data_IF_985336109953
#
_entry.id   IF_985336109953
#
_cell.length_a   1.000
_cell.length_b   1.000
_cell.length_c   1.000
_cell.angle_alpha   90.00
_cell.angle_beta   90.00
_cell.angle_gamma   90.00
#
_symmetry.space_group_name_H-M   'P 1'
#
loop_
_entity.id
_entity.type
_entity.pdbx_description
1 polymer ?
#
# COMPACT_ATOMS: atom_id res chain seq x y z
N UNK A 1 -45.39 51.17 -25.51
CA UNK A 1 -44.00 50.78 -25.15
C UNK A 1 -44.01 49.84 -26.44
N UNK A 2 -43.34 49.64 -27.73
CA UNK A 2 -43.03 48.58 -28.31
C UNK A 2 -41.81 48.13 -28.09
N UNK A 3 -40.93 47.17 -27.68
CA UNK A 3 -39.60 46.83 -27.58
C UNK A 3 -38.45 46.83 -29.11
N UNK A 4 -37.68 47.25 -29.16
CA UNK A 4 -36.64 47.48 -29.95
C UNK A 4 -35.61 46.27 -30.10
N UNK A 5 -35.91 45.04 -31.23
CA UNK A 5 -34.63 43.63 -30.86
C UNK A 5 -34.83 43.25 -32.78
N UNK A 6 -35.41 44.07 -33.52
CA UNK A 6 -35.76 43.28 -35.10
C UNK A 6 -34.51 44.19 -36.06
N UNK A 7 -33.64 44.63 -35.04
CA UNK A 7 -32.75 45.01 -36.22
C UNK A 7 -31.33 44.95 -35.79
N UNK A 8 -30.74 43.87 -35.99
CA UNK A 8 -29.18 43.05 -35.77
C UNK A 8 -28.90 42.70 -36.57
N UNK A 9 -28.00 42.93 -38.38
CA UNK A 9 -27.45 42.64 -39.31
C UNK A 9 -26.87 41.48 -39.24
N UNK A 10 -27.00 40.00 -39.61
CA UNK A 10 -26.12 39.09 -39.68
C UNK A 10 -24.53 39.15 -40.81
N UNK A 11 -23.54 39.28 -39.86
CA UNK A 11 -22.15 39.26 -41.05
C UNK A 11 -21.99 38.04 -41.96
N UNK A 12 -22.06 38.29 -43.16
CA UNK A 12 -21.20 37.50 -44.47
C UNK A 12 -20.28 36.81 -44.21
N UNK A 13 -19.88 36.84 -43.05
CA UNK A 13 -18.65 35.75 -42.85
C UNK A 13 -18.97 34.55 -42.23
N UNK A 14 -20.33 34.67 -41.46
CA UNK A 14 -20.68 33.00 -41.07
C UNK A 14 -20.62 32.14 -41.69
N UNK A 15 -21.32 32.31 -42.91
CA UNK A 15 -21.02 30.63 -43.69
C UNK A 15 -20.12 30.79 -44.52
N UNK A 16 -18.68 30.74 -44.72
CA UNK A 16 -17.69 30.68 -45.29
C UNK A 16 -16.96 29.87 -44.09
N UNK A 17 -17.07 30.19 -43.01
CA UNK A 17 -16.24 29.89 -41.48
C UNK A 17 -17.21 28.25 -41.61
N UNK A 18 -18.10 27.84 -41.63
CA UNK A 18 -19.31 26.90 -41.28
C UNK A 18 -18.78 26.49 -42.76
N UNK A 19 -18.78 26.47 -43.77
CA UNK A 19 -18.18 25.47 -45.15
C UNK A 19 -16.64 24.96 -44.76
N UNK A 20 -15.71 25.77 -44.56
CA UNK A 20 -14.04 25.79 -44.42
C UNK A 20 -14.22 24.72 -42.96
N UNK A 21 -14.93 24.80 -42.07
CA UNK A 21 -14.70 23.96 -40.86
C UNK A 21 -15.61 22.16 -41.70
N UNK A 22 -16.14 22.40 -42.46
CA UNK A 22 -17.12 21.11 -42.66
C UNK A 22 -16.06 20.71 -43.77
N UNK A 23 -15.06 21.08 -44.42
CA UNK A 23 -14.48 20.95 -45.59
C UNK A 23 -13.03 20.12 -44.68
N UNK A 24 -12.54 20.60 -43.60
CA UNK A 24 -11.39 19.95 -43.42
C UNK A 24 -11.90 18.40 -41.93
N UNK A 25 -13.05 18.64 -41.97
CA UNK A 25 -13.65 17.48 -41.05
C UNK A 25 -13.63 16.28 -42.11
N UNK A 26 -13.89 16.65 -43.04
CA UNK A 26 -14.44 15.45 -44.11
C UNK A 26 -12.59 14.98 -44.52
N UNK A 27 -11.73 15.89 -44.75
CA UNK A 27 -10.17 15.41 -45.04
C UNK A 27 -9.88 14.70 -43.80
N UNK A 28 -10.17 14.97 -42.73
CA UNK A 28 -9.62 14.20 -41.22
C UNK A 28 -10.13 12.83 -41.21
N UNK A 29 -11.82 12.81 -41.52
CA UNK A 29 -12.85 11.38 -42.24
C UNK A 29 -11.97 10.54 -42.87
N UNK A 30 -11.51 11.09 -44.19
CA UNK A 30 -10.99 9.79 -45.28
C UNK A 30 -9.63 9.37 -44.35
N UNK A 31 -8.73 10.22 -43.66
CA UNK A 31 -7.41 9.49 -43.42
C UNK A 31 -7.73 8.59 -42.15
N UNK A 32 -8.70 8.84 -40.97
CA UNK A 32 -8.82 8.02 -40.30
C UNK A 32 -9.25 6.58 -41.28
N UNK A 33 -10.65 6.79 -42.11
CA UNK A 33 -10.71 5.72 -42.76
C UNK A 33 -9.51 4.70 -43.67
N UNK A 34 -8.68 5.13 -43.79
CA UNK A 34 -7.59 4.66 -44.38
C UNK A 34 -6.70 3.95 -43.48
N UNK A 35 -6.21 3.84 -42.38
CA UNK A 35 -6.20 3.35 -41.64
C UNK A 35 -6.38 2.20 -40.38
N UNK A 36 -7.55 1.66 -40.92
CA UNK A 36 -8.61 0.63 -40.03
C UNK A 36 -8.27 -0.82 -41.23
N UNK A 37 -7.46 -1.29 -41.29
CA UNK A 37 -7.12 -2.77 -41.67
C UNK A 37 -6.03 -3.35 -40.72
N UNK A 38 -6.20 -4.19 -39.95
CA UNK A 38 -5.33 -5.02 -39.07
C UNK A 38 -5.79 -4.92 -37.27
N UNK A 39 -6.69 -5.37 -37.07
CA UNK A 39 -6.70 -6.79 -36.20
C UNK A 39 -6.36 -6.96 -34.34
N UNK A 40 -7.49 -6.29 -33.98
CA UNK A 40 -8.40 -7.56 -32.96
C UNK A 40 -7.28 -8.05 -31.27
N UNK A 41 -7.82 -7.85 -30.65
CA UNK A 41 -9.02 -7.78 -28.98
C UNK A 41 -8.80 -7.38 -27.82
N UNK A 42 -9.23 -7.03 -27.21
CA UNK A 42 -11.00 -6.52 -27.01
C UNK A 42 -11.25 -6.15 -25.91
N UNK A 43 -12.02 -4.92 -26.26
CA UNK A 43 -13.27 -3.59 -25.88
C UNK A 43 -14.37 -3.98 -25.17
N UNK A 44 -14.61 -3.68 -24.44
CA UNK A 44 -16.26 -3.79 -23.50
C UNK A 44 -16.23 -2.15 -22.88
N UNK A 45 -16.49 -1.40 -24.06
CA UNK A 45 -17.00 0.12 -23.72
C UNK A 45 -18.60 -0.13 -23.89
N UNK A 46 -18.90 0.21 -22.27
CA UNK A 46 -20.43 -0.24 -22.16
C UNK A 46 -21.02 1.50 -22.90
N UNK A 47 -21.70 1.17 -23.80
CA UNK A 47 -22.37 2.47 -24.09
C UNK A 47 -23.48 2.49 -22.83
N UNK A 48 -23.23 4.06 -22.03
CA UNK A 48 -24.82 4.57 -21.44
C UNK A 48 -25.33 5.45 -22.41
N UNK A 49 -26.37 5.31 -22.91
CA UNK A 49 -26.84 6.36 -23.61
C UNK A 49 -28.30 6.75 -22.44
N UNK A 50 -28.15 8.14 -22.53
CA UNK A 50 -28.80 9.26 -21.71
C UNK A 50 -30.66 8.75 -21.96
N UNK A 51 -31.25 9.24 -20.33
CA UNK A 51 -32.22 9.16 -20.48
C UNK A 51 -32.60 9.93 -19.35
N UNK A 52 -32.83 10.98 -18.72
CA UNK A 52 -33.09 11.50 -17.51
C UNK A 52 -34.04 11.30 -16.61
N UNK A 53 -33.75 11.29 -15.12
CA UNK A 53 -34.35 12.61 -14.13
C UNK A 53 -32.98 12.83 -13.61
N UNK A 54 -33.00 13.91 -12.91
CA UNK A 54 -32.25 14.97 -12.64
C UNK A 54 -32.63 14.45 -10.96
N UNK A 55 -32.06 13.39 -10.24
CA UNK A 55 -31.96 12.98 -8.69
C UNK A 55 -30.69 13.49 -8.28
N UNK A 56 -30.11 14.74 -7.76
CA UNK A 56 -28.76 14.73 -7.06
C UNK A 56 -28.37 13.83 -6.43
N UNK A 57 -29.30 12.83 -6.14
CA UNK A 57 -28.68 12.01 -4.75
C UNK A 57 -28.10 11.17 -5.62
N UNK A 58 -28.12 10.47 -6.55
CA UNK A 58 -27.77 9.40 -7.83
C UNK A 58 -26.59 9.87 -8.24
N UNK A 59 -25.92 11.18 -7.91
CA UNK A 59 -24.59 11.80 -8.24
C UNK A 59 -23.67 11.40 -7.30
N UNK A 60 -23.49 10.79 -6.71
CA UNK A 60 -22.21 10.08 -5.77
C UNK A 60 -22.02 8.70 -6.20
N UNK A 61 -21.95 7.95 -6.77
CA UNK A 61 -21.18 7.14 -7.52
C UNK A 61 -20.33 7.52 -8.42
N UNK A 62 -19.27 8.19 -8.45
CA UNK A 62 -17.92 7.83 -9.50
C UNK A 62 -17.28 6.28 -8.98
N UNK A 63 -17.74 5.11 -9.71
CA UNK A 63 -16.76 4.01 -10.02
C UNK A 63 -15.20 4.70 -9.56
N UNK A 64 -14.88 4.16 -8.61
CA UNK A 64 -13.19 3.96 -8.80
C UNK A 64 -12.30 4.66 -8.96
N UNK A 65 -11.59 5.21 -8.64
CA UNK A 65 -9.74 5.12 -9.39
C UNK A 65 -9.47 3.74 -9.40
N UNK A 66 -9.65 3.22 -10.29
CA UNK A 66 -9.05 1.53 -10.26
C UNK A 66 -7.89 1.30 -10.98
N UNK A 67 -6.93 2.32 -9.79
CA UNK A 67 -5.31 2.41 -10.42
C UNK A 67 -5.05 3.17 -9.03
N UNK A 68 -5.48 3.13 -7.74
CA UNK A 68 -4.40 3.72 -6.82
C UNK A 68 -3.04 2.70 -6.43
N UNK A 69 -2.89 1.72 -7.03
CA UNK A 69 -1.52 1.50 -6.76
C UNK A 69 -0.69 1.74 -8.03
N UNK A 70 -0.95 1.94 -9.01
CA UNK A 70 -0.52 3.03 -10.22
C UNK A 70 0.09 3.83 -9.90
N UNK A 71 -0.38 4.77 -8.86
CA UNK A 71 -0.22 6.08 -8.35
C UNK A 71 1.08 6.13 -7.18
N UNK A 72 0.85 4.73 -6.18
CA UNK A 72 1.50 4.88 -5.01
C UNK A 72 2.14 4.27 -4.41
N UNK A 73 2.57 3.07 -5.21
CA UNK A 73 3.34 1.98 -5.50
C UNK A 73 5.03 2.19 -5.23
N UNK A 74 5.57 3.23 -6.05
CA UNK A 74 7.30 3.81 -5.95
C UNK A 74 6.87 5.25 -4.80
N UNK A 75 6.35 4.96 -4.26
CA UNK A 75 6.40 6.18 -3.16
C UNK A 75 6.07 5.58 -1.68
N UNK A 76 5.80 4.35 -1.38
CA UNK A 76 5.71 3.54 -0.02
C UNK A 76 6.67 2.95 0.35
N UNK A 77 6.59 2.41 1.72
CA UNK A 77 7.81 1.82 2.00
C UNK A 77 7.73 0.69 1.69
N UNK A 78 7.27 -0.05 1.42
CA UNK A 78 7.16 -1.42 0.61
C UNK A 78 6.57 -1.19 -0.74
N UNK A 79 7.70 -0.59 -1.57
CA UNK A 79 7.94 -0.48 -3.19
C UNK A 79 8.04 -1.88 -3.64
N UNK A 80 6.93 -1.60 -5.02
CA UNK A 80 7.02 -2.29 -6.18
C UNK A 80 5.91 -2.21 -6.88
N UNK A 81 5.62 -3.16 -7.88
CA UNK A 81 4.93 -3.63 -8.86
C UNK A 81 3.37 -4.25 -8.90
N UNK A 82 2.94 -3.23 -7.66
CA UNK A 82 1.08 -3.69 -7.26
C UNK A 82 0.45 -4.17 -8.56
N UNK A 83 0.47 -3.01 -9.30
CA UNK A 83 -0.72 -2.66 -10.71
C UNK A 83 -0.72 -4.13 -11.51
N UNK A 84 0.46 -5.01 -11.10
CA UNK A 84 0.41 -6.06 -11.99
C UNK A 84 -0.23 -7.80 -11.66
N UNK A 85 0.19 -7.27 -9.83
CA UNK A 85 0.07 -9.13 -8.98
C UNK A 85 -1.89 -8.37 -8.48
N UNK A 86 -2.23 -7.02 -8.12
CA UNK A 86 -3.39 -6.75 -7.42
C UNK A 86 -4.39 -7.15 -8.17
N UNK A 87 -5.70 -7.55 -7.16
CA UNK A 87 -7.06 -7.96 -7.96
C UNK A 87 -7.77 -6.69 -7.30
N UNK A 88 -9.00 -6.46 -8.12
CA UNK A 88 -9.39 -5.55 -8.20
C UNK A 88 -10.60 -5.73 -7.66
N UNK A 89 -11.25 -5.10 -6.70
CA UNK A 89 -12.42 -5.96 -5.14
C UNK A 89 -13.32 -4.59 -5.39
N UNK A 90 -14.76 -5.11 -5.43
CA UNK A 90 -15.92 -4.48 -4.92
C UNK A 90 -16.61 -4.29 -3.38
N UNK A 91 -16.45 -3.42 -3.24
CA UNK A 91 -16.53 -3.61 -1.04
C UNK A 91 -17.26 -1.98 -1.69
N UNK A 92 -18.56 -2.51 -0.51
CA UNK A 92 -19.34 -1.08 -0.22
C UNK A 92 -18.67 0.20 0.46
N UNK A 93 -18.76 1.28 -0.33
CA UNK A 93 -18.06 2.44 0.62
C UNK A 93 -18.58 2.46 1.50
N UNK A 94 -17.65 2.68 2.93
CA UNK A 94 -18.09 3.03 4.39
C UNK A 94 -18.02 4.35 4.47
N UNK A 95 -18.91 5.59 5.38
CA UNK A 95 -19.12 6.87 5.68
C UNK A 95 -19.29 6.70 7.20
N UNK A 96 -18.54 7.73 7.51
CA UNK A 96 -19.08 8.01 8.77
C UNK A 96 -18.29 9.28 8.95
N UNK A 97 -19.18 9.85 10.41
CA UNK A 97 -18.20 11.24 10.64
C UNK A 97 -17.65 12.80 9.17
N UNK A 98 -18.37 11.61 8.37
CA UNK A 98 -18.20 12.61 7.13
C UNK A 98 -16.79 12.49 6.33
N UNK A 99 -16.42 11.23 7.01
CA UNK A 99 -15.64 10.80 6.14
C UNK A 99 -15.74 9.41 5.35
N UNK A 100 -15.84 9.23 3.89
CA UNK A 100 -15.87 8.47 3.23
C UNK A 100 -14.96 7.33 2.84
N UNK A 101 -15.03 6.01 3.12
CA UNK A 101 -13.99 5.06 2.41
C UNK A 101 -13.98 4.25 1.78
N UNK A 102 -13.26 4.01 0.40
CA UNK A 102 -13.81 3.03 -0.90
C UNK A 102 -12.44 2.09 -0.59
N UNK A 103 -12.21 1.24 -0.81
CA UNK A 103 -11.70 -0.08 -1.29
C UNK A 103 -11.73 -0.17 -2.62
N UNK A 104 -10.30 -0.33 -3.27
CA UNK A 104 -10.30 -0.13 -4.67
C UNK A 104 -9.44 -1.96 -5.23
N UNK A 105 -8.37 -2.09 -4.49
CA UNK A 105 -7.39 -2.71 -5.14
C UNK A 105 -6.77 -3.71 -3.96
N UNK A 106 -6.48 -4.98 -3.75
CA UNK A 106 -5.74 -5.68 -2.73
C UNK A 106 -4.43 -6.57 -3.42
N UNK A 107 -3.26 -6.75 -2.46
CA UNK A 107 -2.71 -7.74 -2.85
C UNK A 107 -2.51 -8.40 -1.28
N UNK A 108 -2.28 -10.08 -1.41
CA UNK A 108 -1.89 -10.69 -0.76
C UNK A 108 -0.80 -11.49 -0.48
N UNK A 109 0.10 -11.55 -0.17
CA UNK A 109 1.24 -12.59 -0.27
C UNK A 109 0.95 -14.00 1.31
N UNK A 110 -0.07 -13.78 1.86
CA UNK A 110 -0.05 -14.86 2.57
C UNK A 110 0.54 -14.57 4.13
N UNK A 111 1.33 -13.68 4.28
CA UNK A 111 2.34 -12.75 5.48
C UNK A 111 1.53 -11.55 5.83
N UNK A 112 1.33 -10.74 4.71
CA UNK A 112 0.65 -9.58 4.65
C UNK A 112 -0.25 -9.23 3.76
N UNK A 113 -1.72 -8.84 3.77
CA UNK A 113 -2.48 -7.78 2.76
C UNK A 113 -2.21 -6.62 3.03
N UNK A 114 -2.07 -6.08 1.53
CA UNK A 114 -2.09 -4.34 1.09
C UNK A 114 -2.91 -4.18 0.46
N UNK A 115 -3.82 -3.01 1.20
CA UNK A 115 -5.17 -2.62 0.20
C UNK A 115 -5.09 -0.99 0.49
N UNK A 116 -6.07 -0.65 -0.97
CA UNK A 116 -6.17 0.63 -1.35
C UNK A 116 -7.21 0.81 -0.78
N UNK A 117 -7.33 1.99 -0.45
CA UNK A 117 -7.75 3.35 0.48
C UNK A 117 -8.35 4.19 -0.64
N UNK A 118 -9.52 4.95 -0.78
CA UNK A 118 -9.82 6.28 -1.48
C UNK A 118 -10.42 7.11 -0.36
N UNK A 119 -9.79 7.79 -0.09
CA UNK A 119 -10.47 8.73 0.76
C UNK A 119 -11.38 9.86 0.86
N UNK A 120 -12.66 10.34 1.07
CA UNK A 120 -12.78 11.65 1.26
C UNK A 120 -13.46 12.16 2.36
N UNK A 121 -13.23 13.66 2.77
CA UNK A 121 -13.58 13.77 4.14
C UNK A 121 -14.39 15.16 3.97
N UNK A 122 -15.47 15.34 4.29
CA UNK A 122 -16.36 16.62 4.82
C UNK A 122 -15.11 17.42 4.52
N UNK A 123 -14.15 17.92 4.94
CA UNK A 123 -13.60 19.30 4.75
C UNK A 123 -11.76 19.16 4.59
N UNK A 124 -11.83 20.00 4.12
CA UNK A 124 -10.05 20.01 3.87
C UNK A 124 -9.20 19.50 4.37
N UNK A 125 -8.36 18.43 4.36
CA UNK A 125 -7.06 17.70 4.74
C UNK A 125 -5.97 18.68 4.80
N UNK A 126 -5.80 19.13 5.73
CA UNK A 126 -4.40 20.07 6.04
C UNK A 126 -3.01 19.56 6.02
N UNK A 127 -1.95 20.07 6.52
CA UNK A 127 -0.88 18.71 6.28
C UNK A 127 -0.48 17.87 6.97
N UNK A 128 -0.54 16.83 5.93
CA UNK A 128 -0.05 15.25 6.49
C UNK A 128 0.92 15.18 7.25
N UNK A 129 1.22 14.16 8.09
CA UNK A 129 2.27 13.68 8.55
C UNK A 129 3.10 12.74 7.39
N UNK A 130 4.52 13.40 7.52
CA UNK A 130 5.35 12.00 6.55
C UNK A 130 5.96 11.75 7.09
N UNK A 131 6.37 10.18 6.76
CA UNK A 131 6.94 8.98 7.66
C UNK A 131 8.30 8.92 6.60
N UNK A 132 9.52 8.88 7.15
CA UNK A 132 10.64 8.33 6.40
C UNK A 132 10.62 7.13 5.57
N UNK A 133 10.91 7.17 4.44
CA UNK A 133 11.17 5.91 3.77
C UNK A 133 12.18 5.41 4.20
N UNK A 134 13.22 6.02 4.78
CA UNK A 134 14.52 5.27 5.09
C UNK A 134 15.21 5.76 6.80
N UNK A 135 16.15 5.20 6.98
CA UNK A 135 17.00 5.05 7.93
C UNK A 135 17.44 6.39 8.66
N UNK A 136 17.89 6.76 7.45
CA UNK A 136 18.76 8.26 7.65
C UNK A 136 17.72 9.48 6.75
N UNK A 137 16.31 9.25 7.13
CA UNK A 137 14.98 9.85 6.41
C UNK A 137 15.21 11.15 5.42
N UNK A 138 15.92 10.26 4.56
CA UNK A 138 16.18 11.15 3.55
C UNK A 138 15.17 11.62 2.57
N UNK A 139 14.14 10.66 2.20
CA UNK A 139 13.07 10.21 1.60
C UNK A 139 11.75 10.22 2.88
N UNK A 140 10.57 11.06 2.29
CA UNK A 140 9.43 10.36 3.08
C UNK A 140 8.44 10.87 1.93
N UNK A 141 7.00 10.01 2.67
CA UNK A 141 5.71 10.52 1.92
C UNK A 141 4.51 10.26 2.88
N UNK A 142 3.78 10.87 2.66
CA UNK A 142 2.38 11.38 3.61
C UNK A 142 1.84 10.15 3.67
N UNK A 143 1.37 10.10 5.00
CA UNK A 143 0.70 8.71 5.38
C UNK A 143 -0.63 9.71 6.36
N UNK A 144 -1.51 8.77 6.39
CA UNK A 144 -3.12 9.01 7.84
C UNK A 144 -2.70 7.78 8.37
N UNK A 145 -2.86 8.30 9.95
CA UNK A 145 -2.78 6.95 11.14
C UNK A 145 -3.96 6.51 11.07
N UNK A 146 -4.24 4.96 11.27
CA UNK A 146 -5.25 4.57 11.80
C UNK A 146 -5.15 3.35 12.83
N UNK A 147 -6.60 3.52 13.89
CA UNK A 147 -6.64 2.16 14.60
C UNK A 147 -7.28 0.79 14.02
N UNK A 148 -6.40 -0.46 13.27
CA UNK A 148 -7.07 -0.94 12.71
C UNK A 148 -7.58 -2.41 13.78
N UNK A 149 -8.58 -2.76 13.67
CA UNK A 149 -8.78 -4.30 14.22
C UNK A 149 -9.53 -5.27 12.81
N UNK A 150 -9.63 -6.44 13.36
CA UNK A 150 -9.56 -7.77 12.28
C UNK A 150 -9.20 -8.64 12.22
N UNK A 151 -10.33 -9.68 11.62
CA UNK A 151 -10.40 -11.23 11.49
C UNK A 151 -10.32 -11.84 10.19
N UNK A 152 -9.98 -12.97 9.97
CA UNK A 152 -10.30 -13.54 8.46
C UNK A 152 -11.49 -15.00 8.74
N UNK A 153 -12.44 -15.11 8.25
CA UNK A 153 -13.80 -16.07 8.01
C UNK A 153 -13.17 -17.09 8.53
N UNK A 154 -13.64 -18.11 9.19
CA UNK A 154 -13.22 -19.72 9.83
C UNK A 154 -12.59 -19.37 10.70
N UNK A 155 -11.74 -18.72 11.40
CA UNK A 155 -10.89 -18.47 13.12
C UNK A 155 -12.15 -17.73 13.77
N UNK A 156 -12.24 -18.57 14.65
CA UNK A 156 -13.19 -17.70 15.93
C UNK A 156 -12.91 -17.41 16.88
N UNK A 157 -11.85 -16.03 16.50
CA UNK A 157 -11.48 -15.35 17.33
C UNK A 157 -11.00 -13.83 16.87
N UNK A 158 -11.72 -13.40 17.93
CA UNK A 158 -12.43 -11.95 17.83
C UNK A 158 -11.08 -11.20 17.89
N UNK A 159 -10.87 -10.44 16.69
CA UNK A 159 -9.81 -9.08 16.99
C UNK A 159 -8.25 -9.84 16.84
N UNK A 160 -8.39 -10.68 15.88
CA UNK A 160 -6.85 -11.58 16.08
C UNK A 160 -5.55 -10.71 15.85
N UNK A 161 -6.57 -9.36 14.52
CA UNK A 161 -5.58 -8.25 14.12
C UNK A 161 -6.00 -7.06 15.03
N UNK A 162 -5.30 -6.56 15.55
CA UNK A 162 -5.77 -4.97 16.40
C UNK A 162 -4.06 -4.27 16.25
N UNK A 163 -4.41 -3.57 15.80
CA UNK A 163 -3.07 -2.50 15.35
C UNK A 163 -2.92 -1.24 14.97
N UNK A 164 -1.64 -0.73 15.50
CA UNK A 164 -1.88 1.38 14.82
C UNK A 164 -1.15 0.79 13.52
N UNK A 165 -1.73 0.99 12.16
CA UNK A 165 -0.88 1.18 11.33
C UNK A 165 -1.00 2.42 10.45
N UNK A 166 -0.10 2.51 9.75
CA UNK A 166 -0.22 3.31 8.34
C UNK A 166 -1.14 3.44 7.26
N UNK A 167 -1.37 4.60 6.33
CA UNK A 167 -2.19 4.33 5.39
C UNK A 167 -0.98 5.41 4.47
N UNK A 168 -0.34 4.54 3.45
CA UNK A 168 0.61 5.25 2.88
C UNK A 168 0.54 5.56 1.80
N UNK A 169 0.53 6.72 1.15
CA UNK A 169 -0.19 7.41 0.00
C UNK A 169 -0.03 8.90 -0.29
N UNK A 170 -0.61 9.71 -0.97
CA UNK A 170 -1.03 11.11 -0.93
C UNK A 170 -2.23 11.73 -1.30
N UNK A 171 -2.33 12.91 -1.05
CA UNK A 171 -3.63 13.87 -0.86
C UNK A 171 -3.99 14.03 -2.68
N UNK A 172 -4.80 13.49 -3.21
CA UNK A 172 -5.69 13.88 -4.38
C UNK A 172 -6.40 14.88 -5.20
N UNK A 173 -6.28 15.12 -3.42
CA UNK A 173 -7.06 16.33 -3.75
C UNK A 173 -6.95 17.63 -2.07
N UNK A 174 -8.06 18.86 -2.37
CA UNK A 174 -8.00 19.62 -0.91
C UNK A 174 -8.92 18.56 0.13
N UNK A 175 -9.77 18.12 -0.35
CA UNK A 175 -10.27 17.12 0.66
C UNK A 175 -10.52 15.42 0.62
N UNK A 176 -8.97 14.80 -0.06
CA UNK A 176 -9.32 13.88 -0.16
C UNK A 176 -7.78 13.29 -0.53
N UNK A 177 -7.61 11.81 -0.05
CA UNK A 177 -6.39 10.82 0.07
C UNK A 177 -6.66 9.69 -0.71
N UNK A 178 -5.63 9.09 -1.70
CA UNK A 178 -5.71 7.67 -1.62
C UNK A 178 -4.18 7.07 -1.09
N UNK A 179 -4.26 6.01 -0.43
CA UNK A 179 -2.82 4.84 -0.12
C UNK A 179 -3.21 3.76 0.11
N UNK A 180 -2.03 3.13 0.71
CA UNK A 180 -2.38 1.59 0.59
C UNK A 180 -2.35 1.43 2.29
N UNK A 181 -2.97 0.57 3.01
CA UNK A 181 -3.06 0.08 4.01
C UNK A 181 -2.34 -1.47 4.26
N UNK A 182 -1.02 -1.52 4.34
CA UNK A 182 -0.70 -2.58 5.22
C UNK A 182 -1.28 -3.55 6.13
N UNK A 183 -1.45 -4.99 6.47
CA UNK A 183 -1.75 -5.45 7.49
C UNK A 183 -1.27 -6.43 7.43
N UNK A 184 -0.69 -6.83 8.56
CA UNK A 184 0.11 -8.14 8.73
C UNK A 184 -0.41 -9.08 9.13
N UNK A 185 -0.59 -10.20 8.75
CA UNK A 185 -1.10 -11.61 9.05
C UNK A 185 -0.18 -12.22 9.87
N UNK A 186 0.68 -12.18 10.40
CA UNK A 186 1.38 -12.79 11.38
C UNK A 186 0.38 -13.37 12.88
N UNK A 187 -0.43 -12.72 13.02
CA UNK A 187 -0.97 -13.34 14.35
C UNK A 187 -2.12 -14.07 13.99
N UNK A 188 -2.65 -14.27 12.26
CA UNK A 188 -3.30 -15.28 12.19
C UNK A 188 -2.98 -16.71 11.91
N UNK A 189 -3.32 -17.99 12.98
CA UNK A 189 -2.90 -19.12 13.17
C UNK A 189 -2.95 -19.76 11.64
N UNK A 190 -3.36 -20.28 10.94
CA UNK A 190 -3.50 -20.25 9.31
C UNK A 190 -4.07 -19.21 8.00
N UNK A 191 -3.52 -19.13 7.49
CA UNK A 191 -4.24 -18.49 5.96
C UNK A 191 -4.47 -19.50 4.67
N UNK A 192 -5.67 -19.98 4.82
CA UNK A 192 -6.50 -20.19 3.12
C UNK A 192 -6.08 -19.43 2.18
N UNK A 193 -6.14 -20.15 1.08
CA UNK A 193 -6.02 -19.57 -0.59
C UNK A 193 -7.00 -18.57 -0.83
N UNK A 194 -8.21 -18.69 0.03
CA UNK A 194 -9.14 -17.60 -0.59
C UNK A 194 -9.65 -17.47 0.82
N UNK A 195 -9.86 -16.00 1.38
CA UNK A 195 -10.63 -15.96 3.06
C UNK A 195 -11.41 -14.62 2.66
N UNK A 196 -12.23 -14.18 3.29
CA UNK A 196 -12.44 -13.22 3.53
C UNK A 196 -12.28 -12.15 4.93
N UNK A 197 -11.50 -10.67 4.70
CA UNK A 197 -10.86 -10.42 5.28
C UNK A 197 -11.76 -9.13 5.97
N UNK A 198 -12.22 -9.35 7.28
CA UNK A 198 -13.57 -8.51 8.04
C UNK A 198 -12.33 -7.58 8.94
N UNK A 199 -12.17 -6.19 8.22
CA UNK A 199 -11.10 -5.53 8.55
C UNK A 199 -12.04 -3.94 9.39
N UNK A 200 -11.77 -3.18 10.35
CA UNK A 200 -12.76 -2.41 11.11
C UNK A 200 -11.71 -1.38 11.24
N UNK A 201 -11.40 -0.11 10.46
CA UNK A 201 -11.23 1.29 10.94
C UNK A 201 -11.72 1.56 12.21
N UNK A 202 -10.93 1.55 13.35
CA UNK A 202 -11.23 1.95 14.65
C UNK A 202 -11.25 4.15 15.01
N UNK A 203 -9.88 3.79 14.22
CA UNK A 203 -9.78 5.62 14.27
C UNK A 203 -9.20 5.74 13.05
N UNK A 204 -9.15 7.15 12.52
CA UNK A 204 -8.48 7.68 11.28
C UNK A 204 -8.01 8.99 11.76
N UNK A 205 -6.58 9.51 11.85
CA UNK A 205 -6.01 10.67 12.73
C UNK A 205 -5.33 11.22 11.28
N UNK A 206 -5.11 12.74 11.12
CA UNK A 206 -4.14 13.21 10.54
C UNK A 206 -3.00 13.29 11.53
N UNK A 207 -3.10 13.76 12.38
CA UNK A 207 -1.78 14.62 13.67
C UNK A 207 -1.18 13.59 14.16
N UNK A 208 0.22 13.26 13.42
CA UNK A 208 1.13 12.31 14.24
C UNK A 208 1.34 12.44 15.89
N UNK A 209 1.45 11.45 16.38
CA UNK A 209 1.75 11.81 17.81
C UNK A 209 2.98 12.51 17.94
N UNK A 210 2.86 14.12 18.05
CA UNK A 210 3.73 14.93 18.36
C UNK A 210 4.51 14.65 19.45
N UNK A 211 3.79 13.95 20.87
CA UNK A 211 4.64 13.06 21.75
C UNK A 211 4.20 11.75 21.74
N UNK A 212 5.17 10.67 21.37
CA UNK A 212 5.73 9.39 21.12
C UNK A 212 4.60 8.70 22.47
N UNK A 213 3.24 8.22 21.47
CA UNK A 213 2.36 7.41 22.64
C UNK A 213 0.99 7.65 21.94
N UNK A 214 0.23 6.79 22.14
CA UNK A 214 -1.72 6.64 21.76
C UNK A 214 -1.75 8.04 22.38
N UNK A 215 -2.27 8.90 21.92
CA UNK A 215 -3.72 10.37 22.60
C UNK A 215 -5.20 9.43 22.28
N UNK A 216 -5.57 10.18 23.44
CA UNK A 216 -7.11 9.73 23.49
C UNK A 216 -7.68 10.48 22.80
N UNK A 217 -8.64 10.49 21.94
CA UNK A 217 -9.46 11.07 21.15
C UNK A 217 -10.17 12.44 22.46
N UNK A 218 -10.28 12.13 23.66
CA UNK A 218 -10.73 13.29 24.30
C UNK A 218 -9.46 14.16 24.68
N UNK A 219 -7.98 13.72 24.72
CA UNK A 219 -7.27 14.77 24.53
C UNK A 219 -6.72 15.47 23.65
N UNK A 220 -6.74 14.69 21.99
CA UNK A 220 -6.78 15.37 20.98
C UNK A 220 -7.91 15.19 19.79
N UNK A 221 -9.06 15.99 20.36
CA UNK A 221 -9.92 15.60 19.49
C UNK A 221 -10.40 16.07 17.67
N UNK A 222 -9.56 16.95 18.33
CA UNK A 222 -9.01 17.92 16.57
C UNK A 222 -8.36 16.83 15.57
N UNK A 223 -7.25 16.27 16.09
CA UNK A 223 -6.36 15.20 15.16
C UNK A 223 -7.18 14.21 14.51
N UNK A 224 -8.10 13.81 14.97
CA UNK A 224 -9.16 12.45 14.32
C UNK A 224 -9.53 12.97 13.00
N UNK A 225 -10.01 12.41 12.37
CA UNK A 225 -11.03 12.36 10.98
C UNK A 225 -12.38 11.83 11.30
N UNK A 226 -11.76 10.39 12.41
CA UNK A 226 -12.80 9.79 12.51
C UNK A 226 -12.69 8.77 13.69
N UNK A 227 -13.94 8.74 14.92
CA UNK A 227 -13.84 7.60 16.25
C UNK A 227 -14.58 6.77 16.18
N UNK A 228 -15.00 6.22 15.26
CA UNK A 228 -15.96 4.88 14.68
C UNK A 228 -15.58 3.98 13.80
N UNK A 229 -16.40 2.67 14.31
CA UNK A 229 -15.74 1.66 12.97
C UNK A 229 -16.41 1.97 11.60
N UNK A 230 -15.22 2.32 10.76
CA UNK A 230 -15.60 2.08 9.43
C UNK A 230 -14.98 0.32 9.18
N UNK A 231 -16.17 -0.38 8.46
CA UNK A 231 -16.64 -2.05 8.64
C UNK A 231 -16.16 -2.50 7.29
N UNK A 232 -15.46 -3.05 7.12
CA UNK A 232 -14.72 -3.91 5.39
C UNK A 232 -15.49 -5.41 5.36
N UNK A 233 -15.34 -5.88 4.70
CA UNK A 233 -15.14 -7.05 4.48
C UNK A 233 -14.54 -7.52 2.98
N UNK A 234 -13.72 -7.79 3.15
CA UNK A 234 -12.37 -7.95 2.10
C UNK A 234 -12.37 -9.00 1.49
N UNK A 235 -12.99 -9.68 -0.08
CA UNK A 235 -12.39 -11.06 -0.29
C UNK A 235 -10.63 -11.06 -1.21
N UNK A 236 -10.26 -11.67 -0.44
CA UNK A 236 -8.82 -11.88 -0.40
C UNK A 236 -9.06 -13.33 -1.23
N UNK A 237 -7.99 -13.33 -2.50
CA UNK A 237 -6.88 -14.45 -3.28
C UNK A 237 -5.40 -14.44 -3.18
N UNK A 238 -4.75 -15.15 -2.14
CA UNK A 238 -3.54 -15.46 -1.42
C UNK A 238 -2.63 -15.88 -2.70
N UNK A 239 -1.77 -14.80 -3.27
CA UNK A 239 -0.49 -15.05 -4.49
C UNK A 239 0.43 -16.18 -3.25
N UNK A 240 0.64 -17.03 -3.62
CA UNK A 240 1.74 -18.23 -3.89
C UNK A 240 2.69 -18.20 -4.34
N UNK A 241 2.38 -17.88 -5.83
CA UNK A 241 3.16 -18.21 -7.04
C UNK A 241 4.87 -17.26 -6.95
N UNK A 242 4.07 -16.45 -6.24
CA UNK A 242 5.85 -15.44 -5.94
C UNK A 242 5.77 -15.03 -4.39
N UNK A 243 5.64 -16.20 -3.95
CA UNK A 243 6.27 -16.59 -2.68
C UNK A 243 7.60 -17.68 -2.23
N UNK A 244 8.97 -17.25 -1.67
CA UNK A 244 9.55 -18.63 -1.44
C UNK A 244 9.65 -18.64 -0.13
N UNK A 245 9.27 -19.77 0.69
CA UNK A 245 9.80 -19.78 2.19
C UNK A 245 10.87 -20.77 1.58
N UNK A 246 12.07 -20.44 2.47
CA UNK A 246 13.32 -21.28 2.19
C UNK A 246 13.96 -21.57 3.84
N UNK A 247 14.01 -22.86 4.45
CA UNK A 247 14.12 -23.01 5.82
C UNK A 247 15.28 -23.22 5.56
N UNK A 248 16.23 -22.90 6.95
CA UNK A 248 17.90 -22.36 7.11
C UNK A 248 17.85 -23.95 8.02
N UNK A 249 17.21 -23.71 9.59
CA UNK A 249 17.22 -24.44 10.68
C UNK A 249 19.32 -24.50 10.87
N UNK A 250 19.80 -23.49 11.49
CA UNK A 250 21.02 -23.54 11.79
C UNK A 250 21.31 -22.63 12.34
N UNK A 251 22.13 -23.09 13.65
CA UNK A 251 22.24 -22.11 14.51
C UNK A 251 24.06 -22.00 15.26
N UNK A 252 24.68 -21.14 15.79
CA UNK A 252 26.13 -21.71 15.61
C UNK A 252 26.64 -21.56 17.29
N UNK A 253 27.85 -22.12 17.76
CA UNK A 253 28.15 -22.36 18.76
C UNK A 253 28.26 -20.90 19.77
N UNK A 254 27.16 -20.03 19.13
CA UNK A 254 27.32 -18.87 20.47
C UNK A 254 25.54 -18.77 20.19
N UNK A 255 24.75 -19.43 19.79
CA UNK A 255 23.22 -19.96 20.26
C UNK A 255 22.76 -18.33 18.87
N UNK A 256 23.23 -18.07 18.11
CA UNK A 256 22.77 -17.22 16.84
C UNK A 256 22.74 -17.95 15.54
N UNK A 257 21.21 -17.71 14.77
CA UNK A 257 21.48 -18.64 13.39
C UNK A 257 19.82 -18.12 13.24
N UNK A 258 19.44 -18.84 11.84
CA UNK A 258 18.34 -18.50 11.47
C UNK A 258 17.35 -20.05 11.37
N UNK A 259 16.25 -19.37 11.77
CA UNK A 259 14.74 -21.24 11.25
C UNK A 259 14.82 -20.89 9.71
N UNK A 260 14.32 -19.60 9.01
CA UNK A 260 13.52 -19.35 8.00
C UNK A 260 13.68 -17.77 7.15
N UNK A 261 14.17 -17.78 5.80
CA UNK A 261 13.72 -16.47 5.11
C UNK A 261 12.47 -17.07 4.32
N UNK A 262 11.54 -16.27 4.65
CA UNK A 262 10.76 -15.66 3.57
C UNK A 262 11.04 -14.54 2.40
N UNK A 263 10.80 -14.42 1.32
CA UNK A 263 10.73 -13.91 0.19
C UNK A 263 9.46 -13.46 -0.37
N UNK A 264 8.94 -12.38 -0.54
CA UNK A 264 7.58 -12.00 -1.11
C UNK A 264 8.03 -10.94 -2.37
N UNK A 265 7.22 -10.71 -3.13
CA UNK A 265 7.67 -9.28 -4.14
C UNK A 265 8.01 -7.93 -3.57
N UNK A 266 7.25 -8.00 -2.27
CA UNK A 266 7.58 -6.67 -1.54
C UNK A 266 8.54 -6.72 -0.10
N UNK A 267 8.06 -7.61 0.28
CA UNK A 267 9.26 -7.83 1.93
C UNK A 267 9.86 -8.90 1.84
N UNK A 268 11.29 -9.35 2.90
CA UNK A 268 11.82 -10.16 3.03
C UNK A 268 11.91 -10.15 5.03
N UNK A 269 11.22 -11.75 5.51
CA UNK A 269 10.71 -11.70 6.73
C UNK A 269 12.14 -12.68 7.10
N UNK A 270 13.19 -12.48 7.97
CA UNK A 270 14.12 -13.31 8.57
C UNK A 270 13.51 -13.59 9.69
N UNK A 271 12.86 -14.91 9.92
CA UNK A 271 12.90 -15.64 11.23
C UNK A 271 14.12 -15.94 12.14
N UNK A 272 15.06 -15.48 13.31
CA UNK A 272 16.18 -15.57 13.91
C UNK A 272 15.83 -16.34 15.21
N UNK A 273 17.27 -17.00 15.12
CA UNK A 273 17.51 -17.76 16.36
C UNK A 273 18.34 -16.79 17.49
N UNK A 274 17.99 -16.74 18.34
CA UNK A 274 18.88 -15.68 19.38
C UNK A 274 19.16 -16.68 20.89
N UNK A 275 20.37 -16.45 21.56
CA UNK A 275 20.69 -16.76 22.77
C UNK A 275 19.56 -16.74 23.70
N UNK A 276 20.03 -17.46 24.79
CA UNK A 276 18.48 -17.36 26.00
C UNK A 276 18.75 -15.95 26.45
N UNK A 277 20.30 -15.80 26.57
CA UNK A 277 20.97 -14.89 27.97
C UNK A 277 21.47 -13.40 26.76
N UNK A 278 20.23 -13.29 26.37
CA UNK A 278 19.92 -11.81 25.60
C UNK A 278 20.01 -10.82 26.82
N UNK A 279 19.73 -10.35 27.85
CA UNK A 279 19.49 -9.38 29.23
C UNK A 279 21.16 -8.90 29.00
N UNK A 280 22.04 -9.82 28.66
CA UNK A 280 23.69 -9.24 28.84
C UNK A 280 24.13 -7.94 26.95
N UNK A 281 23.12 -8.02 26.55
CA UNK A 281 23.27 -7.18 25.58
C UNK A 281 22.63 -6.14 25.53
N UNK A 282 23.40 -5.13 25.84
CA UNK A 282 22.54 -3.04 25.96
C UNK A 282 22.13 -2.87 24.94
N UNK A 283 22.27 -3.09 24.16
CA UNK A 283 21.29 -2.60 22.53
C UNK A 283 20.35 -3.61 21.85
N UNK A 284 20.40 -4.88 22.67
CA UNK A 284 19.82 -5.99 21.31
C UNK A 284 20.23 -6.54 20.68
N UNK A 285 20.51 -7.55 19.79
CA UNK A 285 20.91 -8.12 19.00
C UNK A 285 19.78 -7.67 17.34
N UNK A 286 20.63 -7.55 16.07
CA UNK A 286 19.84 -6.92 14.80
C UNK A 286 20.24 -7.38 13.32
N UNK A 287 19.25 -8.03 12.89
CA UNK A 287 19.30 -8.41 11.51
C UNK A 287 19.71 -7.27 10.57
N UNK A 288 20.46 -7.84 9.59
CA UNK A 288 20.49 -6.73 8.50
C UNK A 288 20.46 -7.86 7.08
N UNK A 289 20.10 -7.36 6.34
CA UNK A 289 20.01 -8.21 4.64
C UNK A 289 20.77 -7.39 3.67
N UNK A 290 21.26 -8.15 2.98
CA UNK A 290 22.10 -7.40 1.76
C UNK A 290 21.66 -8.46 0.48
N UNK A 291 21.65 -8.18 -0.54
CA UNK A 291 21.74 -8.59 -1.69
C UNK A 291 23.22 -9.10 -2.49
N UNK A 292 23.08 -9.20 -3.60
CA UNK A 292 24.62 -9.95 -4.37
C UNK A 292 25.28 -9.06 -4.67
N UNK A 293 24.47 -7.58 -4.73
CA UNK A 293 25.79 -6.61 -5.16
C UNK A 293 26.28 -6.15 -4.10
N UNK A 294 25.74 -6.38 -3.21
CA UNK A 294 25.94 -5.68 -1.89
C UNK A 294 25.13 -4.31 -1.38
N UNK A 295 24.10 -4.51 -1.97
CA UNK A 295 22.97 -3.49 -1.54
C UNK A 295 22.01 -4.12 -0.34
N UNK A 296 22.27 -2.72 0.99
CA UNK A 296 21.45 -3.34 2.18
C UNK A 296 20.04 -2.98 1.63
N UNK A 297 19.35 -4.02 2.43
CA UNK A 297 17.89 -3.59 2.34
C UNK A 297 17.26 -3.20 3.21
N UNK A 298 15.89 -2.43 3.05
CA UNK A 298 15.52 -1.60 4.01
C UNK A 298 14.97 -2.21 5.22
N UNK A 299 15.59 -2.05 6.55
CA UNK A 299 14.83 -2.71 8.02
C UNK A 299 13.32 -1.94 7.87
N UNK A 300 12.55 -2.24 7.77
CA UNK A 300 11.13 -2.30 8.57
C UNK A 300 10.66 -1.92 10.03
N UNK A 301 10.95 -3.30 10.29
CA UNK A 301 10.58 -3.27 11.59
C UNK A 301 10.97 -5.02 12.37
N UNK A 302 10.28 -5.25 13.22
CA UNK A 302 10.00 -6.58 13.55
C UNK A 302 8.30 -7.28 13.56
N UNK A 303 8.22 -8.22 13.36
CA UNK A 303 6.66 -9.07 13.50
C UNK A 303 6.31 -10.18 14.74
N UNK A 304 5.38 -10.83 14.60
CA UNK A 304 5.26 -11.77 15.64
C UNK A 304 6.26 -12.84 15.03
N UNK A 305 6.92 -13.83 16.37
CA UNK A 305 7.83 -14.77 15.28
C UNK A 305 6.79 -16.35 15.41
N UNK A 306 7.08 -16.59 14.56
CA UNK A 306 6.13 -18.00 14.42
C UNK A 306 7.74 -19.28 14.42
N UNK A 307 6.96 -20.55 14.92
CA UNK A 307 7.66 -21.79 14.75
C UNK A 307 8.79 -22.14 15.28
N UNK A 308 9.10 -21.28 16.69
CA UNK A 308 9.95 -20.90 17.51
C UNK A 308 10.77 -20.19 17.57
N UNK A 309 10.88 -19.54 16.44
CA UNK A 309 12.21 -18.16 16.32
C UNK A 309 11.74 -17.26 17.54
N UNK A 310 12.66 -16.59 18.03
CA UNK A 310 13.00 -15.76 18.77
C UNK A 310 13.09 -14.21 18.35
N UNK A 311 13.21 -13.73 16.99
CA UNK A 311 12.59 -12.53 16.25
C UNK A 311 12.15 -13.01 15.05
N UNK A 312 10.94 -12.01 14.54
CA UNK A 312 11.37 -11.37 12.85
C UNK A 312 11.74 -11.22 12.88
N UNK A 313 12.44 -10.17 12.23
CA UNK A 313 12.60 -9.16 11.17
C UNK A 313 12.20 -8.88 9.97
N UNK A 314 11.84 -7.89 9.52
CA UNK A 314 10.63 -7.50 8.07
C UNK A 314 11.66 -6.35 7.37
N UNK A 315 11.71 -6.53 6.23
CA UNK A 315 12.81 -5.94 5.52
C UNK A 315 12.09 -5.45 4.14
N UNK A 316 12.29 -4.20 3.43
CA UNK A 316 11.39 -3.97 2.00
C UNK A 316 11.96 -4.19 0.97
N UNK A 317 11.77 -4.75 -0.17
CA UNK A 317 12.51 -5.31 -1.15
C UNK A 317 12.64 -3.84 -2.01
N UNK A 318 11.67 -3.46 -2.37
CA UNK A 318 11.70 -2.15 -3.04
C UNK A 318 12.18 -1.86 -4.49
N UNK A 319 11.90 -3.38 -5.17
CA UNK A 319 12.20 -3.61 -6.71
C UNK A 319 14.00 -4.14 -6.81
N UNK A 320 14.41 -4.07 -5.24
CA UNK A 320 15.78 -4.79 -5.75
C UNK A 320 16.01 -5.81 -6.04
N UNK A 321 17.27 -6.17 -7.07
CA UNK A 321 17.04 -7.83 -6.77
C UNK A 321 16.60 -8.98 -5.72
N UNK A 322 16.54 -9.69 -5.45
CA UNK A 322 16.07 -10.46 -4.00
C UNK A 322 16.64 -12.39 -4.73
N UNK A 323 17.71 -11.94 -5.54
CA UNK A 323 17.98 -13.80 -6.36
C UNK A 323 19.26 -14.32 -5.62
N UNK A 324 19.50 -13.59 -4.64
CA UNK A 324 20.82 -13.87 -3.69
C UNK A 324 20.62 -12.76 -2.74
N UNK A 325 20.49 -13.71 -1.26
CA UNK A 325 20.51 -12.21 0.03
C UNK A 325 21.53 -12.77 0.94
N UNK A 326 22.68 -11.75 1.35
CA UNK A 326 23.15 -12.42 2.65
C UNK A 326 23.13 -11.52 3.66
N UNK A 327 22.66 -12.35 5.36
CA UNK A 327 22.01 -12.04 6.03
C UNK A 327 23.10 -11.74 7.18
N UNK A 328 23.12 -11.33 7.87
CA UNK A 328 24.27 -11.04 9.07
C UNK A 328 23.57 -10.80 10.44
N UNK A 329 23.68 -11.47 11.36
CA UNK A 329 23.12 -10.74 13.06
C UNK A 329 24.24 -10.00 13.50
N UNK A 330 24.33 -9.52 14.07
CA UNK A 330 25.41 -8.52 15.01
C UNK A 330 24.70 -8.20 16.15
N UNK A 331 25.66 -7.90 17.32
CA UNK A 331 25.10 -8.15 18.47
C UNK A 331 24.90 -6.48 19.35
N UNK A 332 24.75 -5.46 18.18
CA UNK A 332 23.93 -4.22 18.59
C UNK A 332 23.28 -3.72 17.60
N UNK A 333 21.73 -4.04 17.76
CA UNK A 333 20.61 -3.92 16.82
C UNK A 333 20.80 -2.44 16.34
N UNK A 334 21.05 -1.23 16.68
CA UNK A 334 20.97 0.06 16.04
C UNK A 334 22.30 0.11 14.42
N UNK A 335 23.56 -0.13 15.20
CA UNK A 335 24.85 -0.77 14.55
C UNK A 335 24.42 -1.50 12.98
N UNK A 336 24.13 -2.51 13.47
CA UNK A 336 23.27 -3.98 12.28
C UNK A 336 22.24 -3.41 11.79
N UNK A 337 21.39 -2.58 11.82
CA UNK A 337 20.21 -2.03 11.12
C UNK A 337 20.98 -1.10 10.15
N UNK A 338 21.39 -0.38 10.80
CA UNK A 338 21.93 0.67 10.08
C UNK A 338 23.11 0.77 9.07
N UNK A 339 23.52 -0.25 9.46
CA UNK A 339 25.17 -0.53 8.58
C UNK A 339 24.42 -0.81 7.10
N UNK A 340 25.12 0.05 6.06
CA UNK A 340 25.08 -0.05 4.41
C UNK A 340 26.08 -0.59 3.82
N UNK A 341 27.07 -0.76 4.08
CA UNK A 341 28.36 -1.42 3.58
C UNK A 341 28.82 -3.17 4.48
N UNK A 342 28.38 -3.71 3.38
CA UNK A 342 28.99 -5.42 3.81
C UNK A 342 29.75 -5.84 4.26
N UNK A 343 30.85 -4.91 3.53
CA UNK A 343 32.39 -5.84 4.51
C UNK A 343 32.43 -4.84 5.53
N UNK A 344 32.10 -3.67 6.20
CA UNK A 344 32.07 -3.57 7.44
C UNK A 344 31.09 -4.59 8.42
N UNK A 345 30.14 -4.82 7.66
CA UNK A 345 28.78 -6.12 8.16
C UNK A 345 29.72 -6.93 8.55
N UNK A 346 30.11 -7.73 7.33
CA UNK A 346 31.48 -9.51 7.52
C UNK A 346 32.28 -8.75 9.05
N UNK A 347 32.68 -8.14 9.11
CA UNK A 347 34.03 -7.93 10.28
C UNK A 347 33.34 -7.62 11.67
N UNK A 348 31.90 -7.56 11.75
CA UNK A 348 30.96 -7.12 13.06
C UNK A 348 29.95 -8.48 13.14
N UNK A 349 29.76 -9.01 12.33
CA UNK A 349 28.43 -10.19 12.37
C UNK A 349 29.16 -10.99 13.53
N UNK A 350 28.00 -11.87 14.27
CA UNK A 350 28.10 -12.92 14.80
C UNK A 350 27.66 -13.72 14.69
N UNK A 351 27.00 -14.12 13.33
CA UNK A 351 26.58 -14.71 12.38
C UNK A 351 26.29 -14.25 11.10
N UNK A 352 26.23 -15.26 10.25
CA UNK A 352 26.10 -14.50 8.69
C UNK A 352 25.52 -16.23 7.96
N UNK A 353 24.79 -15.73 6.66
CA UNK A 353 24.36 -16.61 5.84
C UNK A 353 24.13 -16.07 4.66
N UNK A 354 24.24 -16.77 3.47
CA UNK A 354 24.19 -16.69 2.07
C UNK A 354 22.84 -17.45 1.95
N UNK A 355 22.05 -16.82 1.09
CA UNK A 355 20.71 -17.94 0.86
C UNK A 355 20.52 -17.75 -0.80
N UNK A 356 20.56 -18.42 -1.35
CA UNK A 356 19.64 -18.63 -2.77
C UNK A 356 18.49 -18.76 -3.09
N UNK A 357 17.76 -18.02 -3.24
CA UNK A 357 16.42 -17.78 -3.82
C UNK A 357 16.03 -18.75 -5.15
N UNK A 358 17.13 -18.51 -5.87
CA UNK A 358 16.07 -19.11 -7.41
C UNK A 358 15.93 -20.43 -7.46
#
# INVERSE_FOLDING_TARGET
MQNKFDNIPIPERLDEVVISSMNEIRKIKNRRLRNKVIAASAATVIAIGGLGITNPAIASKLPIISQIFSQVEKKITFSGDYSSLANKVDVETQSSEGLDITVAEVYCDGYSAYITLEMNYKDELGKLPRFPLDVDESESHESIYCHIKGSIDGINEERIIDSFERIEGSKTGPNSFAGVLKVNLDRVPYINDEFSLKLSLRQVLIESLDKGGIVDAADNPNGYLVSGPLDFNIPITVDKENVKKIEVNEENDLGFGLISVVVTPFEIIVEDIRPEDLDAIEFGTGVTVFNDKGEAMQYYGGREAKDGAKGAAVFSVNEKDTSELHIYTGENFIKTIKQKDENKMKEMATYSKTIKVK
#
